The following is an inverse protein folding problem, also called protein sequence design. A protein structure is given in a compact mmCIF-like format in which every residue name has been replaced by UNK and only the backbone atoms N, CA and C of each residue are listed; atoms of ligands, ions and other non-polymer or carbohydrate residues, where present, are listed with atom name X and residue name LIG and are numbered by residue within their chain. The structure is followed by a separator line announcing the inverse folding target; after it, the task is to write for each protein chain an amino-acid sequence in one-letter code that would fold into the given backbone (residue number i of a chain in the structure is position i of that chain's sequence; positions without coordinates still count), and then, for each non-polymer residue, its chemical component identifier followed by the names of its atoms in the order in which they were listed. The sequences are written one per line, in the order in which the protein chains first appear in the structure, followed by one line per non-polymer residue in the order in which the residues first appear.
data_IF_950778824177
#
_entry.id   IF_950778824177
#
_cell.length_a   1.000
_cell.length_b   1.000
_cell.length_c   1.000
_cell.angle_alpha   90.00
_cell.angle_beta   90.00
_cell.angle_gamma   90.00
#
_symmetry.space_group_name_H-M   'P 1'
#
loop_
_entity.id
_entity.type
_entity.pdbx_description
1 polymer ?
#
# COMPACT_ATOMS: atom_id res chain seq x y z
N UNK A 1 2.92 16.32 -16.63
CA UNK A 1 3.13 14.94 -16.18
C UNK A 1 2.86 14.00 -17.03
N UNK A 2 3.72 12.60 -17.40
CA UNK A 2 3.47 11.50 -18.70
C UNK A 2 3.11 10.58 -17.13
N UNK A 3 2.89 9.86 -17.85
CA UNK A 3 2.74 7.99 -16.79
C UNK A 3 3.76 7.63 -16.02
N UNK A 4 5.22 7.76 -16.12
CA UNK A 4 6.19 7.69 -15.45
C UNK A 4 6.16 8.63 -14.13
N UNK A 5 6.00 10.53 -14.70
CA UNK A 5 6.49 11.09 -13.50
C UNK A 5 5.00 10.94 -12.76
N UNK A 6 3.83 10.57 -12.90
CA UNK A 6 2.71 10.35 -12.04
C UNK A 6 3.07 9.12 -11.09
N UNK A 7 3.93 8.24 -11.73
CA UNK A 7 4.01 6.79 -11.10
C UNK A 7 5.06 7.29 -9.98
N UNK A 8 6.02 7.89 -10.43
CA UNK A 8 6.86 8.88 -9.45
C UNK A 8 6.39 9.20 -8.24
N UNK A 9 5.29 10.08 -8.45
CA UNK A 9 5.02 10.73 -7.53
C UNK A 9 4.20 9.74 -6.38
N UNK A 10 3.28 8.76 -6.64
CA UNK A 10 3.03 8.03 -5.86
C UNK A 10 3.86 7.14 -5.43
N UNK A 11 4.80 6.83 -5.87
CA UNK A 11 5.80 6.26 -4.86
C UNK A 11 6.49 6.86 -4.04
N UNK A 12 6.63 8.08 -4.13
CA UNK A 12 7.52 9.13 -3.39
C UNK A 12 6.73 8.89 -2.00
N UNK A 13 5.18 9.38 -2.54
CA UNK A 13 4.07 9.37 -1.08
C UNK A 13 4.18 7.43 -0.65
N UNK A 14 4.71 7.05 -1.07
CA UNK A 14 4.60 5.67 -0.65
C UNK A 14 5.87 5.21 0.37
N UNK A 15 7.05 6.20 0.06
CA UNK A 15 8.13 5.92 0.90
C UNK A 15 8.10 6.58 1.69
N UNK A 16 7.53 7.82 1.44
CA UNK A 16 7.13 9.04 2.84
C UNK A 16 6.33 8.33 3.89
N UNK A 17 5.29 7.37 3.35
CA UNK A 17 4.36 6.92 4.50
C UNK A 17 4.99 5.75 5.37
N UNK A 18 5.99 5.03 4.57
CA UNK A 18 6.97 4.00 5.25
C UNK A 18 7.91 5.12 6.49
N UNK A 19 8.48 5.45 6.05
CA UNK A 19 9.65 6.30 6.95
C UNK A 19 9.08 7.20 7.56
N UNK A 20 7.68 7.62 7.32
CA UNK A 20 6.45 8.14 9.03
C UNK A 20 6.26 6.55 9.83
N UNK A 21 6.12 5.67 9.29
CA UNK A 21 5.90 4.50 10.45
C UNK A 21 7.21 4.45 11.00
N UNK A 22 8.13 4.27 10.94
CA UNK A 22 8.98 4.69 11.95
C UNK A 22 8.99 5.02 12.60
N UNK A 23 8.65 7.01 12.52
CA UNK A 23 8.86 7.75 13.57
C UNK A 23 7.53 7.59 14.47
N UNK A 24 6.54 7.32 13.99
CA UNK A 24 5.07 6.10 14.91
C UNK A 24 5.84 5.42 15.69
N UNK A 25 6.36 4.59 15.13
CA UNK A 25 7.06 3.26 15.71
C UNK A 25 7.42 3.65 17.46
N UNK A 26 8.44 4.62 17.02
CA UNK A 26 9.37 5.06 18.14
C UNK A 26 8.61 6.50 19.07
N UNK A 27 7.62 6.89 18.54
CA UNK A 27 6.69 7.35 19.09
C UNK A 27 5.45 6.31 20.00
N UNK A 28 5.95 4.93 20.00
CA UNK A 28 4.89 3.95 20.34
C UNK A 28 3.46 4.09 19.78
N UNK A 29 2.72 4.32 18.49
CA UNK A 29 1.85 5.10 18.34
C UNK A 29 0.81 3.88 17.24
N UNK A 30 1.07 2.95 18.05
CA UNK A 30 0.61 1.64 17.47
C UNK A 30 -0.60 1.66 16.20
N UNK A 31 -1.65 2.00 17.01
CA UNK A 31 -2.91 2.27 15.57
C UNK A 31 -2.67 3.31 14.96
N UNK A 32 -1.97 4.06 14.42
CA UNK A 32 -1.68 5.16 13.58
C UNK A 32 -0.17 4.22 12.49
N UNK A 33 0.73 3.32 13.40
CA UNK A 33 1.22 2.44 12.71
C UNK A 33 0.67 1.50 11.37
N UNK A 34 -0.45 0.54 11.84
CA UNK A 34 -1.66 0.09 11.17
C UNK A 34 -1.98 0.53 10.17
N UNK A 35 -2.63 2.09 10.62
CA UNK A 35 -3.35 2.90 9.29
C UNK A 35 -2.10 3.21 8.35
N UNK A 36 -0.91 3.94 8.63
CA UNK A 36 0.00 4.37 7.56
C UNK A 36 0.54 2.90 6.38
N UNK A 37 0.45 1.38 7.48
CA UNK A 37 0.89 0.70 6.46
C UNK A 37 -0.68 0.11 5.14
N UNK A 38 -1.37 0.59 5.69
CA UNK A 38 -2.23 0.72 4.73
C UNK A 38 -2.38 1.76 3.25
N UNK A 39 -2.17 3.01 3.99
CA UNK A 39 -1.67 3.94 3.25
C UNK A 39 -0.73 4.05 2.50
N UNK A 40 0.30 3.14 2.68
CA UNK A 40 1.71 3.33 1.89
C UNK A 40 1.21 2.15 0.68
N UNK A 41 0.70 0.95 1.04
CA UNK A 41 0.65 -0.15 0.05
C UNK A 41 -0.48 0.84 -0.60
N UNK A 42 -1.85 1.41 -0.34
CA UNK A 42 -2.73 1.95 -1.04
C UNK A 42 -1.90 2.70 -1.98
N UNK A 43 -0.86 3.50 -1.32
CA UNK A 43 -0.26 4.56 -2.56
C UNK A 43 0.80 3.95 -3.73
N UNK A 44 1.31 2.80 -3.23
CA UNK A 44 1.78 1.71 -3.76
C UNK A 44 0.94 1.43 -4.93
N UNK A 45 -0.19 0.52 -5.23
CA UNK A 45 -1.25 0.31 -5.43
C UNK A 45 -1.81 1.29 -6.58
N UNK A 46 -1.78 2.61 -6.25
CA UNK A 46 -2.17 3.32 -7.27
C UNK A 46 -1.04 4.19 -7.89
N UNK A 47 0.56 4.05 -7.61
CA UNK A 47 1.71 3.80 -8.43
C UNK A 47 1.56 2.95 -9.52
N UNK A 48 1.11 1.64 -9.52
CA UNK A 48 0.97 0.77 -10.30
C UNK A 48 0.01 0.69 -11.31
N UNK A 49 -1.29 1.34 -10.67
CA UNK A 49 -2.65 1.54 -11.65
C UNK A 49 -1.95 2.88 -12.45
N UNK A 50 -1.58 3.78 -11.91
CA UNK A 50 -1.52 5.12 -12.58
C UNK A 50 -0.36 4.13 -14.10
N UNK A 51 0.76 3.45 -13.70
CA UNK A 51 1.47 3.17 -14.81
C UNK A 51 1.21 2.14 -16.24
N UNK A 52 0.65 1.24 -15.32
CA UNK A 52 -0.17 0.26 -16.33
C UNK A 52 -1.74 0.61 -17.02
N UNK A 53 -2.58 1.33 -16.46
CA UNK A 53 -3.80 1.94 -16.32
C UNK A 53 -3.84 3.32 -17.02
N UNK A 54 -2.90 3.50 -17.49
CA UNK A 54 -2.62 5.50 -17.82
C UNK A 54 -3.90 6.17 -17.71
N UNK A 55 -4.38 6.06 -15.77
CA UNK A 55 -5.07 6.67 -16.04
C UNK A 55 -5.46 7.12 -14.38
N UNK A 56 -6.06 7.91 -13.79
CA UNK A 56 -5.73 8.31 -12.36
C UNK A 56 -6.67 7.45 -11.64
N UNK A 57 -5.78 7.04 -10.51
CA UNK A 57 -6.88 5.77 -9.21
C UNK A 57 -8.28 6.44 -9.11
N UNK A 58 -8.92 5.37 -8.53
CA UNK A 58 -10.23 5.83 -8.42
C UNK A 58 -9.79 6.26 -7.12
N UNK A 59 -11.00 7.26 -6.55
CA UNK A 59 -10.94 7.70 -5.10
C UNK A 59 -11.92 6.42 -4.17
N UNK A 60 -10.71 5.89 -3.99
CA UNK A 60 -10.94 4.63 -3.08
C UNK A 60 -10.17 4.00 -2.18
N UNK A 61 -10.11 3.69 -0.89
CA UNK A 61 -8.70 2.77 0.48
C UNK A 61 -9.44 1.57 -0.03
N UNK A 62 -9.88 0.79 -0.69
CA UNK A 62 -10.28 -0.76 -0.65
C UNK A 62 -8.86 -0.77 -2.06
N UNK A 63 -7.77 -1.24 -1.27
CA UNK A 63 -6.54 -2.15 -1.65
C UNK A 63 -6.44 -3.09 -2.49
N UNK A 64 -7.54 -4.34 -2.16
CA UNK A 64 -8.20 -5.54 -2.64
C UNK A 64 -8.61 -4.99 -3.83
N UNK A 65 -9.23 -4.42 -4.00
CA UNK A 65 -9.97 -3.80 -5.36
C UNK A 65 -8.47 -3.07 -5.91
N UNK A 66 -7.89 -2.03 -5.38
CA UNK A 66 -6.67 -1.73 -6.33
C UNK A 66 -6.55 -2.71 -6.72
N UNK A 67 -5.63 -4.08 -6.25
CA UNK A 67 -4.76 -4.64 -6.73
C UNK A 67 -5.61 -5.79 -7.73
N UNK A 68 -7.09 -5.90 -7.73
CA UNK A 68 -7.43 -6.83 -8.45
C UNK A 68 -7.50 -5.95 -9.55
N UNK A 69 -7.26 -4.66 -9.79
CA UNK A 69 -7.40 -3.92 -11.22
C UNK A 69 -6.54 -3.59 -11.79
N UNK A 70 -5.23 -3.39 -10.66
CA UNK A 70 -3.64 -3.78 -11.73
C UNK A 70 -3.73 -5.37 -12.32
N UNK A 71 -3.68 -5.99 -11.50
CA UNK A 71 -3.50 -7.59 -12.11
C UNK A 71 -4.25 -8.22 -13.32
N UNK A 72 -5.53 -7.98 -12.81
CA UNK A 72 -6.58 -7.91 -14.21
C UNK A 72 -6.08 -7.10 -15.33
N UNK A 73 -5.78 -5.45 -15.18
CA UNK A 73 -5.31 -5.12 -16.31
C UNK A 73 -4.66 -5.89 -17.67
N UNK A 74 -5.53 -5.88 -19.05
CA UNK A 74 -4.20 -6.43 -19.85
C UNK A 74 -2.83 -5.71 -20.12
N UNK A 75 -2.35 -4.69 -19.76
CA UNK A 75 -1.02 -3.95 -19.64
C UNK A 75 -0.31 -4.97 -18.78
N UNK A 76 -1.11 -5.03 -17.40
CA UNK A 76 -0.20 -5.75 -16.58
C UNK A 76 -0.44 -7.35 -16.79
N UNK A 77 -0.81 -7.88 -17.72
CA UNK A 77 -0.86 -9.47 -17.84
C UNK A 77 0.13 -9.61 -19.00
N UNK A 78 0.31 -8.62 -20.02
CA UNK A 78 1.23 -8.09 -21.22
C UNK A 78 2.62 -8.06 -20.32
N UNK A 79 3.15 -7.25 -19.44
CA UNK A 79 4.43 -6.30 -19.19
C UNK A 79 5.25 -7.33 -18.09
N UNK A 80 3.83 -7.95 -17.22
CA UNK A 80 4.58 -8.08 -15.89
C UNK A 80 4.55 -9.61 -15.62
N UNK A 81 5.92 -10.52 -15.10
CA UNK A 81 5.95 -11.64 -14.76
C UNK A 81 4.98 -12.43 -14.08
N UNK A 82 3.83 -13.26 -14.88
CA UNK A 82 3.26 -14.01 -14.27
C UNK A 82 3.20 -15.30 -13.26
N UNK A 83 4.70 -16.02 -13.97
CA UNK A 83 5.28 -16.70 -12.36
C UNK A 83 5.61 -16.07 -11.25
N UNK A 84 6.14 -15.07 -11.18
CA UNK A 84 6.06 -14.14 -10.10
C UNK A 84 4.86 -13.95 -9.50
N UNK A 85 4.01 -13.03 -10.32
CA UNK A 85 2.38 -13.21 -9.74
C UNK A 85 2.02 -14.32 -8.93
N UNK A 86 1.92 -15.30 -9.65
CA UNK A 86 1.30 -16.61 -9.31
C UNK A 86 1.97 -16.82 -7.43
N UNK A 87 3.34 -17.01 -7.90
CA UNK A 87 4.19 -17.19 -6.24
C UNK A 87 3.99 -16.44 -5.28
N UNK A 88 3.64 -15.32 -6.07
CA UNK A 88 3.34 -14.16 -4.44
C UNK A 88 1.76 -13.61 -4.36
N UNK A 89 0.74 -13.77 -5.17
CA UNK A 89 -0.85 -13.39 -5.09
C UNK A 89 -1.46 -13.51 -4.06
N UNK A 90 -1.43 -14.91 -2.94
CA UNK A 90 -2.36 -15.27 -2.56
C UNK A 90 -1.67 -14.55 -0.86
N UNK A 91 -0.37 -14.96 -0.89
CA UNK A 91 0.43 -13.94 0.67
C UNK A 91 -0.22 -12.40 0.06
N UNK A 92 0.13 -12.06 -1.57
CA UNK A 92 0.00 -10.43 -0.85
C UNK A 92 -1.76 -10.11 -0.86
N UNK A 93 -2.75 -11.20 -1.38
CA UNK A 93 -4.28 -11.16 -1.13
C UNK A 93 -4.52 -11.07 0.25
N UNK A 94 -3.83 -11.91 0.89
CA UNK A 94 -3.70 -12.15 2.42
C UNK A 94 -3.45 -10.95 3.54
N UNK A 95 -2.35 -10.66 3.22
CA UNK A 95 -1.71 -9.31 3.59
C UNK A 95 -2.66 -8.12 3.43
N UNK A 96 -3.18 -7.85 2.37
CA UNK A 96 -4.17 -6.60 2.20
C UNK A 96 -5.75 -6.86 3.35
N UNK A 97 -6.23 -7.80 3.00
CA UNK A 97 -7.40 -8.14 3.74
C UNK A 97 -7.16 -7.82 5.10
N UNK A 98 -5.43 -8.21 5.91
CA UNK A 98 -5.08 -8.09 7.17
C UNK A 98 -5.03 -6.23 7.03
N UNK A 99 -4.16 -5.46 5.89
CA UNK A 99 -4.56 -4.30 6.10
C UNK A 99 -5.55 -3.49 5.91
N UNK A 100 -6.75 -3.77 5.69
CA UNK A 100 -8.10 -3.60 5.26
C UNK A 100 -8.60 -3.76 6.57
N UNK A 101 -8.57 -4.30 6.99
CA UNK A 101 -9.10 -4.94 8.39
C UNK A 101 -8.54 -4.45 9.82
N UNK A 102 -7.48 -3.45 9.45
CA UNK A 102 -7.00 -2.61 10.41
C UNK A 102 -7.02 -1.44 10.04
N UNK A 103 -7.51 -0.44 8.35
CA UNK A 103 -7.38 0.35 8.36
C UNK A 103 -8.69 1.17 9.40
N UNK A 104 -7.96 2.46 9.59
CA UNK A 104 -8.91 3.06 10.44
C UNK A 104 -9.86 4.03 9.61
N UNK A 105 -11.27 3.51 9.19
CA UNK A 105 -11.60 4.56 8.88
C UNK A 105 -12.66 4.55 10.49
N UNK A 106 -12.40 6.21 10.99
CA UNK A 106 -12.90 6.76 12.08
C UNK A 106 -14.49 7.34 12.54
N UNK A 107 -15.03 5.93 11.66
CA UNK A 107 -16.58 5.78 11.96
C UNK A 107 -16.76 4.61 12.71
N UNK A 108 -17.06 4.81 13.61
CA UNK A 108 -17.56 3.96 14.70
C UNK A 108 -18.73 3.09 14.03
N UNK A 109 -18.68 1.89 13.51
CA UNK A 109 -19.65 1.11 12.86
C UNK A 109 -20.23 0.36 14.08
N UNK A 110 -19.58 0.80 14.99
CA UNK A 110 -20.49 -0.01 16.51
C UNK A 110 -19.48 0.60 17.92
N UNK A 111 -19.64 1.50 18.34
CA UNK A 111 -19.32 1.87 19.56
C UNK A 111 -19.29 0.65 20.70
N UNK A 112 -19.85 -0.25 20.77
CA UNK A 112 -19.89 -1.58 21.61
C UNK A 112 -18.19 -2.56 21.53
N UNK A 113 -17.69 -2.18 20.58
CA UNK A 113 -16.79 -3.07 20.29
C UNK A 113 -15.14 -2.44 20.12
N UNK A 114 -14.90 -1.01 20.61
CA UNK A 114 -13.53 -0.29 20.09
C UNK A 114 -12.58 -0.78 20.34
N UNK A 115 -12.35 -1.69 21.29
CA UNK A 115 -10.92 -2.10 21.96
C UNK A 115 -10.45 -3.26 20.84
N UNK A 116 -11.70 -3.95 19.89
CA UNK A 116 -11.00 -5.06 18.86
C UNK A 116 -10.15 -4.15 17.67
N UNK A 117 -10.51 -3.08 17.43
CA UNK A 117 -9.41 -2.53 16.80
C UNK A 117 -8.12 -1.65 17.04
N UNK A 118 -8.20 -2.12 18.30
CA UNK A 118 -6.86 -1.33 19.28
C UNK A 118 -5.88 -2.40 18.72
N UNK A 119 -4.71 -1.62 17.98
CA UNK A 119 -3.27 -2.52 17.47
C UNK A 119 -2.09 -2.41 18.68
N UNK A 120 -2.03 -3.66 18.78
CA UNK A 120 -0.88 -3.80 20.01
C UNK A 120 0.42 -3.80 19.03
N UNK A 121 1.66 -3.62 20.12
CA UNK A 121 3.00 -2.94 19.30
C UNK A 121 3.29 -4.44 18.42
N UNK A 122 3.19 -5.82 19.21
CA UNK A 122 3.46 -7.10 18.38
C UNK A 122 2.66 -7.19 16.71
N UNK A 123 1.29 -6.88 16.93
CA UNK A 123 0.81 -6.83 15.65
C UNK A 123 1.26 -5.40 14.54
N UNK A 124 0.98 -4.90 15.07
CA UNK A 124 1.36 -2.79 14.28
C UNK A 124 3.37 -3.63 13.95
N UNK A 125 3.87 -4.28 14.55
CA UNK A 125 5.15 -3.86 13.94
C UNK A 125 5.10 -5.47 13.19
N UNK A 126 3.91 -6.85 13.22
CA UNK A 126 3.91 -7.65 12.46
C UNK A 126 3.87 -7.16 10.74
N UNK A 127 2.58 -6.21 10.83
CA UNK A 127 1.92 -5.45 9.87
C UNK A 127 3.03 -4.73 9.10
N UNK A 128 3.70 -3.85 10.07
CA UNK A 128 4.76 -3.13 9.23
C UNK A 128 5.93 -4.17 8.47
N UNK A 129 6.45 -5.13 9.18
CA UNK A 129 6.96 -6.33 8.31
C UNK A 129 6.64 -6.74 6.73
N UNK A 130 5.48 -7.27 7.41
CA UNK A 130 4.44 -7.45 5.96
C UNK A 130 4.04 -6.42 5.47
N UNK A 131 4.27 -4.93 5.16
CA UNK A 131 3.80 -3.93 4.67
C UNK A 131 5.22 -4.01 3.76
N UNK A 132 6.47 -3.54 4.42
CA UNK A 132 7.47 -3.47 3.90
C UNK A 132 7.92 -4.60 2.73
N UNK A 133 7.59 -5.77 3.02
CA UNK A 133 7.65 -6.83 2.00
C UNK A 133 6.64 -6.75 0.68
N UNK A 134 5.76 -6.70 1.29
CA UNK A 134 4.84 -6.36 0.14
C UNK A 134 4.85 -5.14 -0.96
N UNK A 135 5.01 -3.99 -0.12
CA UNK A 135 5.24 -2.83 -0.96
C UNK A 135 6.89 -3.08 -2.06
N UNK A 136 7.75 -3.65 -1.39
CA UNK A 136 9.05 -4.43 -2.10
C UNK A 136 8.32 -5.45 -3.34
N UNK A 137 7.68 -6.28 -2.92
CA UNK A 137 7.07 -7.32 -3.80
C UNK A 137 6.63 -6.60 -5.38
N UNK A 138 5.32 -5.40 -4.96
CA UNK A 138 4.30 -4.94 -5.81
C UNK A 138 5.48 -4.00 -6.40
N UNK A 139 6.26 -3.56 -5.63
CA UNK A 139 7.52 -2.28 -6.76
C UNK A 139 8.49 -3.37 -7.54
N UNK A 140 8.25 -4.41 -7.73
CA UNK A 140 9.24 -5.21 -8.54
C UNK A 140 8.72 -5.75 -9.80
N UNK A 141 7.40 -5.22 -10.21
CA UNK A 141 7.01 -5.23 -11.01
C UNK A 141 6.81 -3.97 -11.52
N UNK A 142 7.27 -2.82 -11.13
CA UNK A 142 7.13 -2.05 -11.80
C UNK A 142 8.92 -1.31 -12.21
N UNK A 143 8.81 -0.66 -13.62
CA UNK A 143 10.83 -0.56 -14.48
C UNK A 143 10.69 0.42 -13.45
N UNK A 144 12.18 1.05 -13.41
CA UNK A 144 13.05 2.10 -12.99
C UNK A 144 12.12 3.18 -13.42
N UNK A 145 11.24 3.29 -11.67
CA UNK A 145 10.76 4.74 -12.25
C UNK A 145 11.57 5.90 -11.39
N UNK A 146 11.49 7.14 -11.91
CA UNK A 146 12.62 8.17 -11.30
C UNK A 146 11.66 8.61 -9.53
N UNK A 147 11.96 8.31 -8.65
CA UNK A 147 11.26 8.83 -7.81
C UNK A 147 11.41 10.29 -6.98
N UNK A 148 10.72 11.46 -7.52
CA UNK A 148 11.38 12.92 -7.41
C UNK A 148 11.45 12.87 -5.51
N UNK A 149 12.55 13.98 -4.97
CA UNK A 149 12.22 13.91 -3.42
C UNK A 149 11.76 15.11 -3.21
N UNK A 150 11.24 14.89 -1.99
CA UNK A 150 10.75 15.52 -1.13
C UNK A 150 11.46 16.75 -0.82
N UNK A 151 10.64 17.99 -1.03
CA UNK A 151 11.31 19.30 -0.80
C UNK A 151 11.23 19.30 0.43
N UNK A 152 13.02 19.37 0.84
CA UNK A 152 13.35 20.01 2.63
C UNK A 152 12.35 21.73 2.17
N UNK A 153 11.91 21.85 3.27
CA UNK A 153 11.00 23.43 3.58
C UNK A 153 12.19 24.01 5.22
#
# INVERSE_FOLDING_TARGET
MNRLDKCGYWLMLSDYDLGTIDALIAGRRWVYVAYLCQQAVERQLKAMYVYYIDSEPPKTHNVNFLFSKVVDSEPFKKEADQSRLAAGRIACEDYLMDAMFYYMSDYPFSYKNISGRFVGEALALELYKKTKENVAWLRGFLPNVEIPQIPER
#
